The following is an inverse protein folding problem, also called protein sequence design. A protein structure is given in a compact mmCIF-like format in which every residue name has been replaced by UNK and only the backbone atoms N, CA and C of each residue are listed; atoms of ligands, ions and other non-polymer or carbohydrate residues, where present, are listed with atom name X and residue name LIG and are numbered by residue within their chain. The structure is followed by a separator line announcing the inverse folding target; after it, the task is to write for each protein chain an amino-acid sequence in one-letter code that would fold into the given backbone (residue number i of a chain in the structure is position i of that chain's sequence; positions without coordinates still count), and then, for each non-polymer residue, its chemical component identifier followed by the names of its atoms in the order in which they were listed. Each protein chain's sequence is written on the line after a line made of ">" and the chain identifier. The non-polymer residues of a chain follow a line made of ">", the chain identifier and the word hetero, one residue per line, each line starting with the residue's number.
data_IF_456963534537
#
_entry.id   IF_456963534537
#
_cell.length_a   1.000
_cell.length_b   1.000
_cell.length_c   1.000
_cell.angle_alpha   90.00
_cell.angle_beta   90.00
_cell.angle_gamma   90.00
#
_symmetry.space_group_name_H-M   'P 1'
#
loop_
_entity.id
_entity.type
_entity.pdbx_description
1 polymer ?
#
# COMPACT_ATOMS: atom_id res chain seq x y z
N UNK A 1 18.92 0.50 4.39
CA UNK A 1 20.07 1.83 5.13
C UNK A 1 20.64 0.84 6.32
N UNK A 2 21.97 1.57 6.85
CA UNK A 2 22.79 1.06 8.26
C UNK A 2 23.00 2.04 8.54
N UNK A 3 22.63 2.44 10.25
CA UNK A 3 22.82 3.73 10.79
C UNK A 3 24.17 3.18 11.61
N UNK A 4 24.69 4.47 12.15
CA UNK A 4 25.99 4.26 13.01
C UNK A 4 26.13 3.29 13.79
N UNK A 5 24.77 3.01 14.50
CA UNK A 5 25.13 2.22 15.72
C UNK A 5 24.91 0.36 15.51
N UNK A 6 24.59 0.21 14.05
CA UNK A 6 24.72 -0.91 13.39
C UNK A 6 22.97 -1.17 12.82
N UNK A 7 22.11 -0.53 13.31
CA UNK A 7 20.66 -0.89 12.83
C UNK A 7 20.73 -0.90 12.12
N UNK A 8 19.87 -2.11 10.80
CA UNK A 8 19.56 -2.20 9.70
C UNK A 8 17.85 -1.91 9.68
N UNK A 9 17.43 -0.77 8.44
CA UNK A 9 16.44 -0.51 8.32
C UNK A 9 16.09 -0.30 6.68
N UNK A 10 14.90 -0.24 6.66
CA UNK A 10 14.58 -0.07 5.10
C UNK A 10 14.67 0.84 3.99
N UNK A 11 14.56 1.93 5.33
CA UNK A 11 15.04 3.23 4.52
C UNK A 11 15.39 4.31 6.05
N UNK A 12 16.56 5.64 5.44
CA UNK A 12 16.44 6.23 6.90
C UNK A 12 15.51 6.57 7.66
N UNK A 13 14.37 6.79 6.98
CA UNK A 13 13.33 7.81 7.79
C UNK A 13 12.22 6.41 8.64
N UNK A 14 12.62 5.10 8.53
CA UNK A 14 12.06 4.30 8.83
C UNK A 14 12.27 4.10 10.42
N UNK A 15 11.30 3.72 11.28
CA UNK A 15 11.63 4.01 12.96
C UNK A 15 11.71 1.97 13.30
N UNK A 16 11.44 1.82 12.44
CA UNK A 16 11.23 0.37 12.86
C UNK A 16 12.97 -0.49 12.17
N UNK A 17 13.54 -1.13 13.24
CA UNK A 17 14.86 -1.55 12.88
C UNK A 17 14.40 -2.92 11.84
N UNK A 18 15.09 -3.94 11.38
CA UNK A 18 14.50 -4.81 11.05
C UNK A 18 15.71 -5.89 11.68
N UNK A 19 16.85 -5.16 11.98
CA UNK A 19 17.81 -6.20 12.83
C UNK A 19 18.81 -5.42 12.86
N UNK A 20 20.29 -5.97 13.73
CA UNK A 20 21.41 -5.32 13.66
C UNK A 20 22.44 -6.48 13.71
N UNK A 21 23.80 -5.06 12.56
CA UNK A 21 24.82 -5.80 11.76
C UNK A 21 26.08 -6.19 12.78
N UNK A 22 25.82 -5.59 14.38
CA UNK A 22 26.84 -6.31 15.41
C UNK A 22 26.03 -7.24 15.94
N UNK A 23 25.00 -7.77 16.23
CA UNK A 23 24.35 -9.15 16.20
C UNK A 23 24.05 -10.41 15.47
N UNK A 24 24.14 -9.85 14.25
CA UNK A 24 23.71 -10.57 13.02
C UNK A 24 24.30 -10.22 11.76
N UNK A 25 25.12 -11.06 10.56
CA UNK A 25 25.07 -10.76 9.80
C UNK A 25 24.23 -10.00 8.60
N UNK A 26 24.42 -9.29 8.10
CA UNK A 26 23.68 -8.66 6.97
C UNK A 26 22.65 -9.20 6.22
N UNK A 27 23.24 -10.47 5.75
CA UNK A 27 22.66 -11.52 5.15
C UNK A 27 21.38 -12.06 5.53
N UNK A 28 21.68 -12.50 6.80
CA UNK A 28 20.75 -13.21 7.68
C UNK A 28 19.51 -12.17 8.02
N UNK A 29 19.36 -10.94 8.41
CA UNK A 29 18.67 -9.58 8.50
C UNK A 29 18.14 -9.11 7.22
N UNK A 30 18.70 -9.05 5.91
CA UNK A 30 17.98 -9.28 5.01
C UNK A 30 16.80 -10.27 4.59
N UNK A 31 17.79 -11.71 4.64
CA UNK A 31 16.63 -12.65 3.89
C UNK A 31 15.88 -13.07 5.09
N UNK A 32 15.95 -12.93 6.36
CA UNK A 32 15.30 -13.53 7.46
C UNK A 32 14.31 -13.00 8.04
N UNK A 33 14.64 -11.83 7.97
CA UNK A 33 13.72 -10.32 8.76
C UNK A 33 12.38 -10.58 8.60
N UNK A 34 11.20 -10.69 9.52
CA UNK A 34 10.33 -10.52 8.93
C UNK A 34 9.26 -8.92 8.43
N UNK A 35 10.01 -8.31 8.70
CA UNK A 35 9.64 -6.38 8.34
C UNK A 35 10.17 -6.76 6.74
N UNK A 36 11.44 -7.31 6.29
CA UNK A 36 12.18 -7.40 4.97
C UNK A 36 10.98 -8.35 4.30
N UNK A 37 10.65 -9.60 5.03
CA UNK A 37 9.44 -10.32 4.04
C UNK A 37 8.39 -9.44 3.89
N UNK A 38 7.94 -8.86 5.19
CA UNK A 38 6.56 -8.85 4.96
C UNK A 38 6.43 -7.33 3.33
N UNK A 39 7.37 -6.26 3.58
CA UNK A 39 7.83 -5.34 3.03
C UNK A 39 8.25 -5.75 1.43
N UNK A 40 8.83 -7.04 1.04
CA UNK A 40 8.78 -7.30 -0.70
C UNK A 40 7.10 -8.34 -1.25
N UNK A 41 6.64 -8.44 -0.03
CA UNK A 41 4.92 -9.14 -0.43
C UNK A 41 4.15 -8.55 -0.58
N UNK A 42 3.93 -7.84 -1.49
CA UNK A 42 2.63 -6.57 -2.20
C UNK A 42 1.49 -6.93 -1.93
N UNK A 43 1.43 -9.13 -1.59
CA UNK A 43 -0.59 -8.95 -1.24
C UNK A 43 -0.77 -8.65 0.15
N UNK A 44 0.56 -8.45 0.86
CA UNK A 44 -0.02 -7.54 2.18
C UNK A 44 -0.35 -6.76 2.13
N UNK A 45 0.24 -5.72 1.40
CA UNK A 45 -0.24 -4.22 1.28
C UNK A 45 -2.06 -4.32 1.52
N UNK A 46 -2.05 -3.39 2.20
CA UNK A 46 -4.09 -3.27 3.02
C UNK A 46 -4.17 -1.69 2.09
N UNK A 47 -5.88 -1.62 2.42
CA UNK A 47 -6.45 -0.54 1.97
C UNK A 47 -6.64 -0.45 -0.06
N UNK A 48 -6.42 0.87 -0.37
CA UNK A 48 -6.31 1.37 -1.61
C UNK A 48 -4.93 0.86 -2.15
N UNK A 49 -3.69 0.32 -1.68
CA UNK A 49 -2.57 -0.10 -2.07
C UNK A 49 -2.42 -1.66 -1.86
N UNK A 50 -3.23 -1.72 -1.32
CA UNK A 50 -3.28 -3.72 -1.78
C UNK A 50 -4.21 -4.26 -3.05
N UNK A 51 -5.22 -2.91 -3.56
CA UNK A 51 -6.19 -3.01 -4.88
C UNK A 51 -5.53 -2.65 -5.76
N UNK A 52 -4.16 -1.46 -5.50
CA UNK A 52 -4.34 -0.76 -6.79
C UNK A 52 -3.23 -1.25 -7.85
N UNK A 53 -3.68 -1.22 -9.03
CA UNK A 53 -3.12 -1.77 -10.24
C UNK A 53 -1.11 -1.72 -10.21
N UNK A 54 -0.93 -0.16 -9.70
CA UNK A 54 0.19 0.37 -9.58
C UNK A 54 1.18 -0.32 -8.38
N UNK A 55 0.48 -1.68 -7.41
CA UNK A 55 1.21 -1.68 -6.06
C UNK A 55 2.38 -2.19 -6.45
N UNK A 56 2.78 -3.12 -7.44
CA UNK A 56 4.13 -3.57 -7.79
C UNK A 56 5.25 -3.10 -8.14
N UNK A 57 5.24 -1.31 -8.43
CA UNK A 57 5.98 -0.62 -9.13
C UNK A 57 5.79 0.88 -8.03
N UNK A 58 4.59 1.05 -7.50
CA UNK A 58 4.94 2.35 -6.44
C UNK A 58 4.95 1.68 -5.16
N UNK A 59 3.78 1.12 -4.71
CA UNK A 59 3.92 0.41 -3.42
C UNK A 59 3.12 1.27 -2.18
N UNK A 60 3.78 2.92 -2.19
CA UNK A 60 4.29 4.17 -1.13
C UNK A 60 5.11 4.17 -0.86
N UNK A 61 5.35 5.24 -0.06
CA UNK A 61 6.11 5.30 1.04
C UNK A 61 5.80 4.70 2.35
N UNK A 62 6.75 3.58 2.76
CA UNK A 62 5.74 2.77 3.73
C UNK A 62 6.44 3.29 5.26
N UNK A 63 7.38 4.45 5.28
CA UNK A 63 7.73 4.95 6.47
C UNK A 63 6.66 5.77 6.95
N UNK A 64 6.07 6.72 5.87
CA UNK A 64 5.18 7.73 6.40
C UNK A 64 3.62 7.02 6.40
N UNK A 65 3.47 5.46 5.72
CA UNK A 65 2.57 5.31 6.57
C UNK A 65 2.40 4.01 7.76
N UNK A 66 3.58 3.90 8.57
CA UNK A 66 4.16 3.64 9.92
C UNK A 66 3.92 4.84 10.51
N UNK A 67 4.79 6.05 10.15
CA UNK A 67 4.39 7.55 11.01
C UNK A 67 3.30 7.63 11.51
N UNK A 68 2.14 7.58 10.23
CA UNK A 68 0.92 7.98 10.31
C UNK A 68 -0.17 7.18 10.89
N UNK A 69 0.13 5.82 10.95
CA UNK A 69 -1.01 5.01 11.55
C UNK A 69 -0.51 3.76 12.26
N UNK A 70 0.77 3.94 12.17
CA UNK A 70 1.42 2.12 13.32
C UNK A 70 1.61 1.01 12.11
N UNK A 71 1.07 1.14 11.08
CA UNK A 71 1.31 -0.21 10.34
C UNK A 71 1.62 0.37 8.92
N UNK A 72 3.10 -0.53 8.46
CA UNK A 72 4.00 -0.12 7.57
C UNK A 72 2.96 -0.88 6.28
N UNK A 73 2.23 -1.28 6.16
CA UNK A 73 1.53 -2.26 5.22
C UNK A 73 0.37 -1.46 5.16
N UNK A 74 -0.02 -0.11 5.82
CA UNK A 74 -1.34 0.48 5.24
C UNK A 74 -1.20 1.02 3.84
N UNK A 75 -2.48 1.61 3.91
CA UNK A 75 -2.48 2.81 2.58
C UNK A 75 -1.24 4.10 2.78
N UNK A 76 -0.40 4.63 1.80
CA UNK A 76 0.24 5.60 1.76
C UNK A 76 -0.58 7.32 1.85
N UNK A 77 -0.17 7.69 3.01
CA UNK A 77 -1.74 8.43 3.23
C UNK A 77 -1.89 9.85 2.25
N UNK A 78 -0.49 9.83 2.09
CA UNK A 78 -0.39 11.17 0.81
C UNK A 78 -0.56 11.15 -0.80
N UNK A 79 -0.62 10.04 -1.21
CA UNK A 79 -0.92 9.57 -2.74
C UNK A 79 -2.52 9.92 -2.78
N UNK A 80 -2.42 10.58 -3.81
CA UNK A 80 -3.33 11.55 -4.56
C UNK A 80 -4.95 10.60 -5.27
N UNK A 81 -3.71 8.95 -6.06
CA UNK A 81 -4.28 7.97 -6.57
C UNK A 81 -5.44 7.48 -6.27
N UNK A 82 -6.57 7.30 -7.36
CA UNK A 82 -7.80 6.42 -6.67
C UNK A 82 -7.35 5.21 -7.77
N UNK A 83 -7.39 4.07 -7.27
CA UNK A 83 -7.16 2.57 -8.11
C UNK A 83 -8.48 2.43 -9.23
N UNK A 84 -8.16 2.14 -10.05
CA UNK A 84 -9.27 1.68 -11.10
C UNK A 84 -10.19 0.95 -10.58
N UNK A 85 -9.90 0.24 -9.59
CA UNK A 85 -11.21 -1.30 -8.83
C UNK A 85 -11.74 -0.22 -7.82
N UNK A 86 -11.63 0.80 -7.31
CA UNK A 86 -12.51 1.51 -6.65
C UNK A 86 -13.04 2.29 -7.14
N UNK A 87 -12.51 3.49 -8.76
CA UNK A 87 -13.60 4.11 -9.24
C UNK A 87 -15.00 3.35 -9.97
N UNK A 88 -14.54 2.03 -10.48
CA UNK A 88 -15.40 1.10 -11.40
C UNK A 88 -16.07 0.83 -9.78
N UNK A 89 -16.04 0.28 -8.79
CA UNK A 89 -17.20 0.30 -7.83
C UNK A 89 -18.12 1.13 -7.35
N UNK A 90 -17.27 2.73 -7.76
CA UNK A 90 -18.60 3.73 -7.58
C UNK A 90 -19.17 4.03 -8.54
N UNK A 91 -19.04 3.80 -9.71
CA UNK A 91 -19.63 4.18 -10.52
C UNK A 91 -21.15 2.66 -10.84
N UNK A 92 -20.95 1.59 -10.33
CA UNK A 92 -21.90 0.70 -10.24
C UNK A 92 -23.05 0.95 -8.86
N UNK A 93 -22.77 1.66 -8.31
CA UNK A 93 -23.47 2.54 -6.73
C UNK A 93 -24.37 3.69 -7.54
N UNK A 94 -23.90 4.54 -8.42
CA UNK A 94 -24.76 5.32 -9.02
C UNK A 94 -25.46 4.23 -10.23
N UNK A 95 -26.85 3.59 -10.16
CA UNK A 95 -27.40 3.20 -10.62
C UNK A 95 -28.08 4.35 -12.23
N UNK A 96 -27.78 4.29 -12.98
CA UNK A 96 -28.06 4.96 -14.07
C UNK A 96 -29.48 4.73 -14.44
N UNK A 97 -30.70 5.35 -14.03
CA UNK A 97 -31.96 5.23 -14.12
C UNK A 97 -31.74 4.90 -15.76
N UNK A 98 -32.25 4.30 -16.31
CA UNK A 98 -32.40 4.44 -17.79
C UNK A 98 -33.46 5.12 -17.98
N UNK A 99 -33.83 6.14 -19.01
CA UNK A 99 -34.86 7.28 -19.31
C UNK A 99 -35.88 5.79 -19.92
N UNK A 100 -36.66 5.16 -19.36
CA UNK A 100 -38.15 4.70 -20.31
C UNK A 100 -38.40 5.59 -20.68
N UNK A 101 -37.59 4.85 -22.51
CA UNK A 101 -38.69 5.33 -24.05
C UNK A 101 -40.25 4.29 -23.48
N UNK A 102 -41.12 5.59 -23.30
CA UNK A 102 -42.51 5.56 -23.25
C UNK A 102 -42.78 5.99 -24.79
N UNK A 103 -42.96 5.28 -25.83
CA UNK A 103 -43.73 5.40 -26.71
C UNK A 103 -45.33 5.83 -26.45
N UNK A 104 -45.75 6.48 -27.39
CA UNK A 104 -47.23 6.50 -27.52
C UNK A 104 -47.98 6.93 -26.96
N UNK A 105 -48.39 8.55 -27.91
CA UNK A 105 -48.94 9.48 -27.82
C UNK A 105 -50.63 8.26 -28.11
N UNK A 106 -51.80 8.31 -27.28
CA UNK A 106 -52.94 8.31 -27.78
C UNK A 106 -53.91 9.70 -28.28
N UNK A 107 -54.65 9.90 -29.44
CA UNK A 107 -55.25 10.37 -29.43
C UNK A 107 -56.77 10.38 -28.71
#
# INVERSE_FOLDING_TARGET
>A
FISHVGQVEPCGYFEKAAGNIKEQTFKEVWESSPLFADLRDYDKLKGKCGICEFRRTCGGCRARAYEVTGDYLAEEPYCIYEPRAMRQSAASRCGHGSPKHILGGKK
#
